data_IF_543781465193
#
_entry.id   IF_543781465193
#
_cell.length_a   1.000
_cell.length_b   1.000
_cell.length_c   1.000
_cell.angle_alpha   90.00
_cell.angle_beta   90.00
_cell.angle_gamma   90.00
#
_symmetry.space_group_name_H-M   'P 1'
#
loop_
_entity.id
_entity.type
_entity.pdbx_description
1 polymer ?
#
# COMPACT_ATOMS: atom_id res chain seq x y z
N UNK A 1 -28.31 5.73 27.90
CA UNK A 1 -27.01 5.15 29.10
C UNK A 1 -25.74 5.32 28.80
N UNK A 2 -25.29 5.09 30.01
CA UNK A 2 -23.81 5.04 29.85
C UNK A 2 -23.28 3.96 29.78
N UNK A 3 -21.89 3.68 29.38
CA UNK A 3 -21.25 2.47 29.27
C UNK A 3 -20.66 2.17 30.71
N UNK A 4 -20.63 1.14 31.01
CA UNK A 4 -20.41 0.33 32.42
C UNK A 4 -19.02 0.18 32.21
N UNK A 5 -17.92 -0.13 31.16
CA UNK A 5 -16.73 0.01 31.03
C UNK A 5 -15.93 1.45 30.84
N UNK A 6 -16.12 2.21 29.71
CA UNK A 6 -15.65 3.95 29.89
C UNK A 6 -16.03 4.57 30.49
N UNK A 7 -17.10 4.84 31.15
CA UNK A 7 -18.31 5.65 30.95
C UNK A 7 -19.03 6.82 29.98
N UNK A 8 -18.76 6.33 28.53
CA UNK A 8 -19.37 7.08 27.77
C UNK A 8 -20.99 7.22 27.53
N UNK A 9 -21.58 8.78 27.45
CA UNK A 9 -22.62 8.37 27.38
C UNK A 9 -23.29 7.76 25.59
N UNK A 10 -24.35 6.85 25.44
CA UNK A 10 -25.01 5.52 24.79
C UNK A 10 -25.82 6.06 24.05
N UNK A 11 -25.95 6.13 22.98
CA UNK A 11 -27.30 6.17 21.66
C UNK A 11 -28.31 4.98 22.66
N UNK A 12 -29.72 5.40 22.11
CA UNK A 12 -30.67 4.25 22.28
C UNK A 12 -30.66 3.30 21.83
N UNK A 13 -30.89 1.96 22.46
CA UNK A 13 -30.42 0.58 21.62
C UNK A 13 -29.34 0.56 21.16
N UNK A 14 -28.03 0.90 21.56
CA UNK A 14 -26.77 0.59 21.07
C UNK A 14 -26.26 -0.66 21.67
N UNK A 15 -26.15 -1.48 20.76
CA UNK A 15 -25.40 -3.18 20.77
C UNK A 15 -23.74 -3.03 21.59
N UNK A 16 -23.29 -2.39 21.23
CA UNK A 16 -21.45 -2.20 21.38
C UNK A 16 -21.41 -0.81 21.68
N UNK A 17 -20.49 -0.55 22.84
CA UNK A 17 -19.95 1.20 23.15
C UNK A 17 -19.20 1.40 21.60
N UNK A 18 -19.58 2.74 21.03
CA UNK A 18 -18.40 3.10 19.94
C UNK A 18 -17.05 3.56 20.34
N UNK A 19 -16.33 3.80 21.57
CA UNK A 19 -15.53 4.47 22.12
C UNK A 19 -14.56 3.00 22.09
N UNK A 20 -14.69 2.53 23.44
CA UNK A 20 -14.09 1.08 23.84
C UNK A 20 -14.89 -0.02 23.30
N UNK A 21 -15.36 -0.32 22.50
CA UNK A 21 -16.18 -1.67 21.86
C UNK A 21 -16.79 -2.85 22.80
N UNK A 22 -16.92 -2.34 24.22
CA UNK A 22 -17.75 -3.29 24.87
C UNK A 22 -19.29 -3.07 24.44
N UNK A 23 -19.24 -4.66 24.42
CA UNK A 23 -21.00 -4.85 24.43
C UNK A 23 -21.80 -4.15 25.58
N UNK A 24 -22.96 -3.95 25.45
CA UNK A 24 -23.54 -3.06 26.39
C UNK A 24 -24.99 -4.32 27.09
N UNK A 25 -24.53 -4.88 28.38
CA UNK A 25 -25.33 -5.33 28.79
C UNK A 25 -26.91 -4.77 28.90
N UNK A 26 -28.13 -5.99 28.09
CA UNK A 26 -29.10 -5.53 27.97
C UNK A 26 -30.24 -6.35 26.88
N UNK A 27 -28.97 -6.80 25.63
CA UNK A 27 -29.97 -7.49 24.78
C UNK A 27 -29.94 -9.12 24.95
N UNK A 28 -30.21 -9.76 25.38
CA UNK A 28 -30.33 -11.16 25.56
C UNK A 28 -30.32 -11.81 24.33
N UNK A 29 -29.08 -12.95 24.46
CA UNK A 29 -29.07 -13.49 22.64
C UNK A 29 -30.55 -14.18 22.77
N UNK A 30 -31.16 -14.41 21.50
CA UNK A 30 -31.94 -14.74 20.79
C UNK A 30 -31.12 -16.26 20.45
N UNK A 31 -31.91 -17.55 20.83
CA UNK A 31 -31.83 -19.02 20.53
C UNK A 31 -31.11 -19.16 19.16
N UNK A 32 -30.41 -20.46 18.93
CA UNK A 32 -29.79 -20.54 18.10
C UNK A 32 -31.08 -21.22 17.24
N UNK A 33 -31.13 -21.32 15.76
CA UNK A 33 -32.31 -22.26 14.83
C UNK A 33 -31.60 -23.44 14.76
N UNK A 34 -32.66 -24.18 14.75
CA UNK A 34 -32.31 -26.09 14.17
C UNK A 34 -31.75 -25.96 12.99
N UNK A 35 -31.32 -27.03 12.28
CA UNK A 35 -30.95 -27.15 11.03
C UNK A 35 -31.96 -27.04 10.04
N UNK A 36 -31.70 -26.45 9.21
CA UNK A 36 -32.23 -26.38 7.50
C UNK A 36 -32.02 -27.11 6.59
N UNK A 37 -33.10 -27.92 5.99
CA UNK A 37 -32.49 -28.37 5.08
C UNK A 37 -31.87 -27.71 3.68
N UNK A 38 -31.08 -28.08 2.89
CA UNK A 38 -30.36 -27.41 1.96
C UNK A 38 -31.26 -26.86 0.87
N UNK A 39 -30.77 -25.32 0.23
CA UNK A 39 -31.73 -25.00 -0.61
C UNK A 39 -31.12 -25.37 -2.11
N UNK A 40 -32.20 -25.55 -2.60
CA UNK A 40 -31.96 -25.78 -4.43
C UNK A 40 -31.76 -24.27 -4.83
N UNK A 41 -30.48 -24.55 -5.66
CA UNK A 41 -30.28 -23.61 -6.17
C UNK A 41 -31.16 -23.10 -7.72
N UNK A 42 -31.69 -22.28 -7.68
CA UNK A 42 -32.45 -21.18 -8.76
C UNK A 42 -31.32 -20.20 -9.09
N UNK A 43 -31.47 -19.81 -10.24
CA UNK A 43 -29.98 -19.19 -10.95
C UNK A 43 -31.35 -17.39 -10.32
N UNK A 44 -30.91 -16.68 -9.98
CA UNK A 44 -31.10 -15.43 -9.80
C UNK A 44 -31.02 -14.46 -10.91
N UNK A 45 -31.73 -13.63 -10.98
CA UNK A 45 -31.93 -12.32 -12.17
C UNK A 45 -30.87 -11.36 -12.75
N UNK A 46 -30.74 -10.94 -13.91
CA UNK A 46 -29.90 -10.37 -14.29
C UNK A 46 -30.48 -8.95 -14.39
N UNK A 47 -29.67 -7.94 -13.85
CA UNK A 47 -29.75 -6.07 -13.92
C UNK A 47 -29.05 -5.70 -12.52
N UNK A 48 -27.83 -4.72 -12.10
CA UNK A 48 -28.11 -3.51 -13.45
C UNK A 48 -26.44 -2.90 -13.83
N UNK A 49 -26.29 -2.48 -14.60
CA UNK A 49 -24.67 -2.38 -14.90
C UNK A 49 -24.13 -0.94 -14.49
N UNK A 50 -23.09 -1.21 -13.22
CA UNK A 50 -22.36 -0.14 -13.49
C UNK A 50 -21.15 -0.30 -14.27
N UNK A 51 -20.72 1.21 -14.88
CA UNK A 51 -19.30 0.92 -16.27
C UNK A 51 -18.39 0.37 -15.75
N UNK A 52 -18.43 -0.93 -16.06
CA UNK A 52 -16.95 -1.69 -16.61
C UNK A 52 -16.85 -0.96 -17.61
N UNK A 53 -15.68 0.09 -17.68
CA UNK A 53 -14.42 0.42 -18.14
C UNK A 53 -14.55 -0.86 -18.84
N UNK A 54 -14.35 -1.24 -20.40
CA UNK A 54 -14.31 -2.05 -21.28
C UNK A 54 -12.54 -1.97 -22.05
N UNK A 55 -11.97 -3.01 -21.51
CA UNK A 55 -10.37 -3.09 -22.01
C UNK A 55 -10.56 -3.09 -23.37
N UNK A 56 -10.11 -2.52 -23.85
CA UNK A 56 -9.89 -2.45 -25.31
C UNK A 56 -8.55 -3.25 -25.51
N UNK A 57 -8.42 -4.07 -26.28
CA UNK A 57 -7.33 -4.95 -26.65
C UNK A 57 -6.67 -4.15 -27.72
N UNK A 58 -5.67 -3.34 -27.45
CA UNK A 58 -4.47 -2.44 -28.09
C UNK A 58 -3.97 -0.97 -27.38
N UNK A 59 -3.34 -1.21 -26.76
CA UNK A 59 -2.47 0.28 -26.11
C UNK A 59 -1.17 -0.09 -25.88
N UNK A 60 -0.65 0.31 -26.94
CA UNK A 60 1.03 0.76 -26.99
C UNK A 60 1.38 1.34 -25.22
N UNK A 61 3.00 1.57 -24.97
CA UNK A 61 3.24 1.85 -23.53
C UNK A 61 2.50 2.82 -22.38
N UNK A 62 1.97 2.15 -21.43
CA UNK A 62 0.87 2.81 -20.80
C UNK A 62 2.10 3.62 -20.03
N UNK A 63 1.61 5.53 -20.06
CA UNK A 63 2.32 6.11 -19.48
C UNK A 63 1.70 6.21 -17.98
N UNK A 64 2.31 5.81 -17.38
CA UNK A 64 1.90 5.90 -15.64
C UNK A 64 1.60 7.22 -15.37
N UNK A 65 0.66 7.63 -14.94
CA UNK A 65 0.16 8.80 -14.52
C UNK A 65 -0.65 8.73 -13.06
N UNK A 66 -0.12 9.02 -11.98
CA UNK A 66 -1.06 9.39 -10.89
C UNK A 66 -2.03 10.38 -10.73
N UNK A 67 -3.42 9.39 -10.71
CA UNK A 67 -4.50 9.97 -9.79
C UNK A 67 -4.27 11.01 -8.76
N UNK A 68 -3.83 11.91 -8.98
CA UNK A 68 -4.16 13.30 -7.64
C UNK A 68 -5.81 13.35 -7.01
N UNK A 69 -5.94 12.77 -6.16
CA UNK A 69 -7.68 13.03 -5.67
C UNK A 69 -7.50 14.59 -5.47
N UNK A 70 -8.27 15.10 -6.13
CA UNK A 70 -8.39 16.68 -5.96
C UNK A 70 -9.74 16.53 -5.34
N UNK A 71 -10.33 15.81 -4.59
CA UNK A 71 -11.69 16.32 -3.87
C UNK A 71 -11.19 17.13 -2.82
N UNK A 72 -12.26 18.01 -2.76
CA UNK A 72 -11.77 19.40 -1.78
C UNK A 72 -12.85 18.98 -0.48
N UNK A 73 -13.20 17.82 -0.16
CA UNK A 73 -14.26 17.51 1.00
C UNK A 73 -13.16 16.49 2.05
N UNK A 74 -11.88 15.18 1.30
CA UNK A 74 -10.92 14.80 1.70
C UNK A 74 -9.66 15.60 2.34
N UNK A 75 -10.17 16.57 3.86
CA UNK A 75 -8.83 17.10 4.08
C UNK A 75 -7.65 16.10 4.37
N UNK A 76 -6.27 16.19 3.88
CA UNK A 76 -5.29 15.38 3.66
C UNK A 76 -4.86 15.24 5.77
N UNK A 77 -4.51 13.64 5.58
CA UNK A 77 -4.09 13.93 7.17
C UNK A 77 -2.97 14.32 6.99
N UNK A 78 -2.85 14.62 8.73
CA UNK A 78 -1.70 15.81 8.78
C UNK A 78 -0.64 14.79 9.22
N UNK A 79 0.64 14.88 8.50
CA UNK A 79 1.60 13.56 8.22
C UNK A 79 2.71 14.55 9.44
N UNK A 80 3.23 14.07 10.46
CA UNK A 80 3.61 14.58 11.68
C UNK A 80 5.13 13.60 11.88
N UNK A 81 6.28 13.85 11.81
CA UNK A 81 7.33 13.23 11.83
C UNK A 81 7.23 12.44 13.62
N UNK A 82 7.52 10.78 13.30
CA UNK A 82 7.40 10.24 14.50
C UNK A 82 8.56 10.60 15.89
N UNK A 83 8.02 11.17 16.35
CA UNK A 83 8.72 11.30 18.31
C UNK A 83 9.19 12.50 18.08
N UNK A 84 9.41 13.47 17.37
CA UNK A 84 10.05 14.65 17.48
C UNK A 84 11.26 14.59 16.08
N UNK A 85 11.27 13.75 15.54
CA UNK A 85 12.67 13.44 14.37
C UNK A 85 12.51 14.41 13.59
N UNK A 86 13.87 15.14 13.55
CA UNK A 86 13.54 16.21 12.30
C UNK A 86 13.14 16.21 10.89
N UNK A 87 13.04 16.98 10.58
CA UNK A 87 12.50 16.72 8.75
C UNK A 87 13.52 16.73 7.82
N UNK A 88 13.63 15.43 7.46
CA UNK A 88 14.37 15.04 6.37
C UNK A 88 13.77 15.08 5.37
N UNK A 89 14.31 15.96 3.94
CA UNK A 89 14.14 15.71 3.17
C UNK A 89 14.47 14.60 2.05
N UNK A 90 13.35 14.31 0.93
CA UNK A 90 13.44 12.57 0.40
C UNK A 90 13.57 12.96 -0.84
N UNK A 91 14.51 12.39 -2.05
CA UNK A 91 15.04 12.77 -2.86
C UNK A 91 13.90 12.14 -4.34
N UNK A 92 13.18 12.64 -4.60
CA UNK A 92 11.88 12.80 -5.57
C UNK A 92 11.85 13.05 -6.60
N UNK A 93 13.77 12.75 -7.30
CA UNK A 93 13.75 13.13 -8.88
C UNK A 93 14.48 11.84 -9.16
N UNK A 94 14.53 10.64 -8.75
CA UNK A 94 15.03 9.01 -9.38
C UNK A 94 14.49 8.82 -10.46
N UNK A 95 15.34 8.16 -11.33
CA UNK A 95 15.34 8.08 -12.53
C UNK A 95 15.19 6.52 -12.87
N UNK A 96 14.35 6.00 -13.67
CA UNK A 96 15.14 4.41 -14.46
C UNK A 96 15.97 4.26 -15.10
N UNK A 97 16.17 5.39 -16.38
CA UNK A 97 17.48 5.24 -17.20
C UNK A 97 18.43 5.54 -16.20
N UNK A 98 18.76 6.65 -14.95
CA UNK A 98 19.86 6.73 -14.47
C UNK A 98 19.90 5.27 -13.14
N UNK A 99 18.97 4.93 -13.12
CA UNK A 99 19.25 3.63 -11.73
C UNK A 99 19.76 2.28 -12.63
N UNK A 100 19.78 1.85 -14.00
CA UNK A 100 20.05 0.94 -15.27
C UNK A 100 21.41 1.54 -15.20
N UNK A 101 21.71 2.79 -15.80
CA UNK A 101 23.19 3.17 -16.44
C UNK A 101 24.04 3.01 -14.90
N UNK A 102 23.34 3.39 -13.93
CA UNK A 102 24.50 3.36 -12.14
C UNK A 102 24.74 2.41 -12.30
N UNK A 103 23.63 1.13 -12.41
CA UNK A 103 23.57 -0.30 -12.01
C UNK A 103 24.85 -0.83 -12.64
N UNK A 104 24.85 -0.55 -13.91
CA UNK A 104 25.93 -1.17 -15.25
C UNK A 104 27.40 -0.22 -14.75
N UNK A 105 27.65 0.81 -14.59
CA UNK A 105 29.29 1.45 -14.38
C UNK A 105 29.76 0.52 -13.32
N UNK A 106 28.75 0.26 -11.94
CA UNK A 106 29.23 0.04 -10.46
C UNK A 106 29.00 -1.00 -10.37
N UNK A 107 29.14 -1.91 -11.86
CA UNK A 107 28.68 -3.77 -11.34
C UNK A 107 27.74 -4.15 -10.43
N UNK A 108 26.36 -3.49 -10.30
CA UNK A 108 25.62 -3.68 -9.88
C UNK A 108 24.90 -2.99 -8.47
N UNK A 109 26.34 -2.48 -7.83
CA UNK A 109 26.34 -1.81 -6.31
C UNK A 109 25.27 -0.83 -5.94
N UNK A 110 24.90 0.09 -6.80
CA UNK A 110 24.38 0.70 -7.15
C UNK A 110 22.84 0.91 -6.85
N UNK A 111 22.39 -0.75 -7.23
CA UNK A 111 21.51 -1.41 -7.37
C UNK A 111 21.05 -1.84 -5.61
N UNK A 112 21.95 -1.97 -4.87
CA UNK A 112 21.42 -2.46 -3.62
C UNK A 112 21.84 -1.15 -2.52
N UNK A 113 22.78 -0.25 -3.40
CA UNK A 113 22.64 2.03 -2.71
C UNK A 113 21.11 1.63 -2.98
N UNK A 114 20.83 1.81 -3.74
CA UNK A 114 19.10 2.64 -4.24
C UNK A 114 18.27 1.83 -2.94
N UNK A 115 18.05 0.55 -2.87
CA UNK A 115 17.11 -0.32 -2.31
C UNK A 115 17.56 -0.25 -0.44
N UNK A 116 18.60 0.37 -0.45
CA UNK A 116 18.85 0.75 1.32
C UNK A 116 18.04 2.36 1.43
N UNK A 117 18.35 2.89 -0.14
CA UNK A 117 17.79 4.23 0.62
C UNK A 117 16.39 4.51 0.15
N UNK A 118 15.55 3.25 -0.64
CA UNK A 118 14.46 2.93 -0.73
C UNK A 118 13.67 2.86 0.45
N UNK A 119 14.44 1.14 1.27
CA UNK A 119 14.02 0.70 2.49
C UNK A 119 13.94 2.21 3.87
N UNK A 120 14.75 2.97 3.52
CA UNK A 120 15.07 4.65 4.64
C UNK A 120 13.66 4.88 4.67
N UNK A 121 13.86 5.58 3.06
CA UNK A 121 12.95 6.84 2.47
C UNK A 121 11.34 6.37 3.07
N UNK A 122 10.98 4.59 2.31
CA UNK A 122 9.58 4.21 2.79
C UNK A 122 9.36 4.27 4.46
N UNK A 123 10.11 4.13 5.46
CA UNK A 123 10.25 4.06 6.29
C UNK A 123 9.61 5.68 7.19
N UNK A 124 10.74 6.54 6.53
CA UNK A 124 10.29 7.87 6.88
C UNK A 124 8.95 8.55 6.12
N UNK A 125 8.31 7.88 5.12
CA UNK A 125 7.22 8.84 4.29
C UNK A 125 6.37 8.25 5.10
N UNK A 126 6.03 6.56 5.78
CA UNK A 126 5.39 6.03 5.76
C UNK A 126 5.21 5.45 7.83
N UNK A 127 5.63 6.63 8.05
CA UNK A 127 5.80 6.85 9.48
C UNK A 127 4.28 6.58 10.03
N UNK A 128 3.95 6.07 11.34
CA UNK A 128 2.76 5.96 12.22
C UNK A 128 1.65 5.11 10.89
N UNK A 129 1.58 4.02 10.58
CA UNK A 129 1.16 2.97 9.57
C UNK A 129 1.30 2.16 10.74
N UNK A 130 1.94 1.57 11.78
CA UNK A 130 2.49 0.25 12.16
C UNK A 130 3.52 -0.42 11.83
N UNK A 131 3.56 -0.13 10.43
CA UNK A 131 4.68 -1.27 9.71
C UNK A 131 6.03 -0.82 9.69
N UNK A 132 6.98 -2.14 9.71
CA UNK A 132 8.04 -1.48 9.00
C UNK A 132 8.61 -1.71 7.64
N UNK A 133 9.77 -1.29 6.59
CA UNK A 133 10.18 -2.10 5.62
C UNK A 133 11.47 -2.54 6.01
N UNK A 134 11.86 -3.89 5.73
CA UNK A 134 13.22 -4.28 6.59
C UNK A 134 14.35 -3.81 5.62
N UNK A 135 15.53 -3.18 6.56
CA UNK A 135 16.46 -2.58 5.59
C UNK A 135 17.31 -3.44 4.43
N UNK A 136 18.30 -2.95 3.90
CA UNK A 136 19.15 -3.98 3.13
C UNK A 136 19.89 -5.24 3.60
N UNK A 137 20.34 -4.93 5.21
CA UNK A 137 21.12 -6.27 5.60
C UNK A 137 20.08 -7.67 5.58
N UNK A 138 18.83 -6.99 6.70
CA UNK A 138 17.84 -8.33 6.48
C UNK A 138 17.64 -8.66 5.25
N UNK A 139 17.22 -7.62 3.81
CA UNK A 139 16.65 -8.38 2.93
C UNK A 139 17.85 -9.52 2.34
N UNK A 140 19.25 -8.84 2.21
CA UNK A 140 20.04 -9.61 1.95
C UNK A 140 20.65 -11.36 2.27
N UNK A 141 20.20 -11.18 3.76
CA UNK A 141 20.23 -12.11 4.60
C UNK A 141 19.25 -13.53 4.29
N UNK A 142 18.14 -12.65 4.63
CA UNK A 142 16.56 -13.40 4.50
C UNK A 142 16.88 -13.83 2.92
N UNK A 143 16.91 -13.19 1.62
CA UNK A 143 17.47 -13.60 0.84
C UNK A 143 18.15 -14.86 0.03
N UNK A 144 19.41 -14.89 0.75
CA UNK A 144 20.09 -16.11 1.03
C UNK A 144 19.57 -16.99 1.34
N UNK A 145 18.82 -17.12 2.59
CA UNK A 145 18.43 -18.28 3.82
C UNK A 145 17.27 -18.65 2.76
N UNK A 146 16.04 -17.86 2.26
CA UNK A 146 15.05 -18.45 1.60
C UNK A 146 15.16 -18.62 0.17
N UNK A 147 16.53 -18.82 -0.56
CA UNK A 147 17.03 -18.53 -2.09
C UNK A 147 16.16 -18.01 -2.77
N UNK A 148 15.98 -16.62 -2.66
CA UNK A 148 15.56 -15.48 -3.17
C UNK A 148 13.99 -15.04 -3.09
N UNK A 149 13.23 -15.90 -2.12
CA UNK A 149 11.83 -16.10 -1.90
C UNK A 149 11.42 -14.81 -0.99
N UNK A 150 12.35 -14.13 -0.07
CA UNK A 150 11.80 -13.43 0.74
C UNK A 150 12.38 -12.07 -0.36
N UNK A 151 12.79 -11.88 -1.00
CA UNK A 151 13.08 -11.01 -1.83
C UNK A 151 11.49 -10.15 -2.58
N UNK A 152 10.48 -11.32 -3.10
CA UNK A 152 9.41 -11.44 -4.02
C UNK A 152 8.73 -10.94 -2.82
N UNK A 153 8.56 -11.02 -1.63
CA UNK A 153 7.44 -10.38 -0.25
C UNK A 153 8.02 -9.47 0.04
N UNK A 154 9.24 -8.85 0.12
CA UNK A 154 10.08 -7.34 -0.16
C UNK A 154 9.68 -6.91 -1.00
N UNK A 155 9.56 -6.76 -1.72
CA UNK A 155 8.97 -5.96 -3.04
C UNK A 155 7.53 -6.04 -3.20
N UNK A 156 6.56 -6.91 -2.81
CA UNK A 156 5.17 -7.12 -2.30
C UNK A 156 5.00 -5.82 -1.21
N UNK A 157 5.47 -6.63 0.02
CA UNK A 157 5.42 -5.09 1.00
C UNK A 157 5.52 -3.92 0.37
N UNK A 158 6.61 -3.20 0.22
CA UNK A 158 6.91 -2.10 -0.30
C UNK A 158 5.52 -1.64 -0.94
N UNK A 159 5.27 -2.09 -2.14
CA UNK A 159 4.00 -1.84 -2.94
C UNK A 159 2.93 -1.67 -2.41
N UNK A 160 2.55 -2.33 -1.23
CA UNK A 160 1.23 -2.31 -0.67
C UNK A 160 1.42 -1.43 0.38
N UNK A 161 2.60 -0.72 0.93
CA UNK A 161 2.88 0.18 1.76
C UNK A 161 2.88 1.28 1.31
N UNK A 162 3.47 1.35 0.10
CA UNK A 162 2.94 2.71 -0.69
C UNK A 162 1.64 3.23 -0.88
N UNK A 163 0.97 2.16 -1.87
CA UNK A 163 -0.81 2.19 -2.06
C UNK A 163 -1.40 1.92 -0.84
N UNK A 164 -1.34 1.73 0.20
CA UNK A 164 -2.13 1.77 1.53
C UNK A 164 -1.46 3.21 2.08
N UNK A 165 -0.34 4.01 2.22
CA UNK A 165 -0.24 5.40 2.50
C UNK A 165 -0.74 6.49 1.43
N UNK A 166 -0.65 6.61 0.07
CA UNK A 166 -0.68 7.53 -0.54
C UNK A 166 -1.68 8.10 -0.46
N UNK A 167 -3.20 7.73 -0.21
CA UNK A 167 -3.80 8.84 0.55
C UNK A 167 -4.10 9.55 1.07
N UNK A 168 -2.88 9.39 2.06
CA UNK A 168 -2.17 10.65 2.92
C UNK A 168 -1.92 11.82 2.68
N UNK A 169 -1.00 11.90 1.41
CA UNK A 169 -0.74 12.20 0.42
C UNK A 169 -1.85 12.83 -0.21
N UNK A 170 -2.78 12.66 -0.31
CA UNK A 170 -3.55 12.92 -1.28
C UNK A 170 -3.58 12.51 -2.62
N UNK A 171 -2.48 11.23 -2.69
CA UNK A 171 -1.97 10.59 -4.38
C UNK A 171 -3.09 9.22 -4.56
N UNK A 172 -3.16 8.15 -5.30
CA UNK A 172 -4.20 7.08 -5.63
C UNK A 172 -2.82 6.69 -6.61
N UNK A 173 -2.68 5.17 -6.00
CA UNK A 173 -2.05 4.36 -6.47
C UNK A 173 -3.00 3.49 -7.20
N UNK A 174 -2.68 2.89 -8.30
CA UNK A 174 -3.30 1.99 -8.94
C UNK A 174 -2.78 0.88 -8.75
N UNK A 175 -0.90 0.64 -9.23
CA UNK A 175 -0.27 -0.73 -8.50
C UNK A 175 -0.37 -0.60 -7.35
N UNK A 176 -0.13 -2.02 -6.93
CA UNK A 176 -0.09 -2.79 -5.96
C UNK A 176 1.15 -3.66 -5.62
N UNK A 177 1.40 -4.33 -4.43
CA UNK A 177 2.47 -5.15 -4.19
C UNK A 177 2.22 -6.18 -5.05
N UNK A 178 0.78 -6.81 -5.25
CA UNK A 178 0.69 -7.59 -6.60
C UNK A 178 0.87 -7.18 -7.39
N UNK A 179 0.61 -5.87 -8.21
CA UNK A 179 1.41 -5.48 -9.63
C UNK A 179 2.75 -5.77 -9.64
N UNK A 180 3.58 -5.23 -8.42
CA UNK A 180 4.80 -5.06 -8.70
C UNK A 180 5.49 -7.10 -8.31
N UNK A 181 4.64 -7.80 -7.65
CA UNK A 181 5.06 -8.90 -7.89
C UNK A 181 4.66 -9.95 -8.90
N UNK A 182 3.62 -9.18 -9.43
CA UNK A 182 3.95 -10.01 -10.87
C UNK A 182 4.58 -9.81 -12.02
N UNK A 183 5.19 -8.83 -11.84
CA UNK A 183 6.04 -8.37 -12.92
C UNK A 183 7.48 -8.78 -12.80
N UNK A 184 7.42 -9.00 -11.09
CA UNK A 184 8.86 -9.89 -10.61
C UNK A 184 9.09 -10.89 -10.84
N UNK A 185 8.00 -12.09 -11.61
CA UNK A 185 7.91 -13.45 -11.14
C UNK A 185 7.59 -13.82 -12.55
N UNK A 186 6.49 -13.01 -13.88
CA UNK A 186 6.00 -13.10 -14.58
C UNK A 186 6.65 -12.59 -15.94
N UNK A 187 7.35 -11.36 -15.23
CA UNK A 187 8.25 -11.09 -16.41
C UNK A 187 9.65 -11.64 -15.86
N UNK A 188 9.80 -11.65 -15.11
CA UNK A 188 11.34 -12.83 -15.15
C UNK A 188 10.97 -13.71 -16.81
N UNK A 189 10.16 -14.21 -16.47
CA UNK A 189 9.64 -15.10 -17.78
C UNK A 189 10.15 -14.40 -19.20
N UNK A 190 9.81 -13.21 -19.30
CA UNK A 190 10.05 -12.22 -20.12
C UNK A 190 11.27 -11.74 -20.54
N UNK A 191 12.46 -12.43 -20.61
CA UNK A 191 13.57 -12.18 -20.77
C UNK A 191 14.08 -11.00 -19.83
N UNK A 192 13.84 -11.14 -18.56
CA UNK A 192 14.00 -10.49 -17.58
C UNK A 192 13.92 -8.93 -17.98
N UNK A 193 12.80 -9.07 -18.40
CA UNK A 193 12.04 -7.47 -18.88
C UNK A 193 11.05 -6.85 -17.13
N UNK A 194 10.52 -7.72 -17.23
CA UNK A 194 9.65 -8.19 -15.90
C UNK A 194 10.31 -6.87 -14.59
N UNK A 195 11.22 -7.25 -14.27
CA UNK A 195 12.07 -6.50 -13.09
C UNK A 195 12.20 -5.31 -13.12
N UNK A 196 12.51 -4.89 -14.26
CA UNK A 196 12.68 -3.88 -15.01
C UNK A 196 11.52 -2.78 -15.17
N UNK A 197 10.35 -3.44 -15.41
CA UNK A 197 9.23 -2.81 -15.27
C UNK A 197 8.36 -2.20 -13.92
N UNK A 198 8.52 -3.65 -12.71
CA UNK A 198 8.83 -3.01 -11.27
C UNK A 198 9.27 -2.43 -10.72
N UNK A 199 10.06 -2.06 -11.30
CA UNK A 199 11.30 -1.14 -10.85
C UNK A 199 10.59 0.62 -11.18
N UNK A 200 10.31 0.41 -12.37
CA UNK A 200 9.87 1.48 -12.83
C UNK A 200 8.84 2.25 -11.87
N UNK A 201 7.71 1.27 -11.66
CA UNK A 201 6.59 1.38 -11.05
C UNK A 201 7.08 1.86 -9.54
N UNK A 202 8.42 1.34 -9.07
CA UNK A 202 8.84 1.49 -7.87
C UNK A 202 9.12 2.72 -7.52
N UNK A 203 10.25 3.28 -8.54
CA UNK A 203 10.33 4.24 -8.61
C UNK A 203 9.59 5.92 -8.91
N UNK A 204 8.80 5.74 -9.80
CA UNK A 204 7.66 6.34 -10.24
C UNK A 204 6.62 6.50 -8.73
N UNK A 205 6.56 5.87 -8.30
CA UNK A 205 5.55 6.19 -7.14
C UNK A 205 6.40 6.45 -5.91
N UNK A 206 7.27 5.89 -5.60
CA UNK A 206 8.59 6.75 -4.54
C UNK A 206 8.56 7.75 -4.93
N UNK A 207 8.74 8.69 -5.91
CA UNK A 207 9.43 9.90 -6.92
C UNK A 207 8.10 11.02 -5.86
N UNK A 208 6.10 10.26 -6.36
CA UNK A 208 5.36 10.98 -6.26
C UNK A 208 5.11 11.37 -4.67
N UNK A 209 5.45 10.01 -4.45
CA UNK A 209 5.43 10.25 -2.27
C UNK A 209 6.04 11.23 -2.13
N UNK A 210 7.39 11.04 -2.35
CA UNK A 210 8.93 11.98 -1.69
C UNK A 210 8.56 13.23 -1.95
N UNK A 211 7.75 13.42 -3.10
CA UNK A 211 7.68 15.25 -3.84
C UNK A 211 6.44 15.65 -2.61
N UNK A 212 5.54 14.74 -2.53
CA UNK A 212 4.23 15.31 -1.86
C UNK A 212 4.79 15.50 -0.11
N UNK A 213 5.32 14.53 0.18
CA UNK A 213 6.04 14.49 1.58
C UNK A 213 6.84 15.46 1.89
N UNK A 214 7.83 16.04 0.56
CA UNK A 214 8.26 17.38 1.28
C UNK A 214 7.66 18.47 1.01
N UNK A 215 6.77 18.49 -0.01
CA UNK A 215 6.05 19.52 0.03
C UNK A 215 5.12 19.89 1.09
N UNK A 216 5.05 18.86 1.96
CA UNK A 216 3.83 18.69 2.88
C UNK A 216 4.74 19.35 4.62
N UNK A 217 5.76 18.93 4.67
CA UNK A 217 6.66 19.16 5.62
C UNK A 217 7.79 19.90 5.93
N UNK A 218 7.79 20.10 4.45
CA UNK A 218 8.97 21.44 4.34
C UNK A 218 8.55 23.08 3.79
N UNK A 219 7.02 22.91 4.23
CA UNK A 219 6.56 24.06 4.14
C UNK A 219 6.45 24.48 5.73
#
# INVERSE_FOLDING_TARGET
>A
MFCGNCGQKLADGAKFCPSCGSPVAGSAPASAPAPVPAPVYTPAPTGDSGPYSSATPGQAPQDFSYQTNSNPYVAPTPVTPRGGMPFVPIQADRSLPMWIILSIVTCGIYSWYFLYELARDMNVMCQNDGETTPGLAQFILLSIVTCGFYAYWWYYKIGNRMQTNAPRYGLQFQENGTTILMWQIVGALLCGLGPIFAMNIIIKNTNAMAAAYNARMGA
#
